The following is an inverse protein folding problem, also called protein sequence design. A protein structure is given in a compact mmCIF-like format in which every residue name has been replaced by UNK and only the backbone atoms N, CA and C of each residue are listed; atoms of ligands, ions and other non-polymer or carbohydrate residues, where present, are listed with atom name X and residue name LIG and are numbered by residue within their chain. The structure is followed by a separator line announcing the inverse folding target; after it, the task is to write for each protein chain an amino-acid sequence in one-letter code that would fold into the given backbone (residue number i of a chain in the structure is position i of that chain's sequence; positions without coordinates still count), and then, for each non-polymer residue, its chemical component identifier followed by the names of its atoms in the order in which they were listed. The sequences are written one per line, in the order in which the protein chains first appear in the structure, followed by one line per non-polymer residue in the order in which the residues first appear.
data_IF_690168820348
#
_entry.id   IF_690168820348
#
_cell.length_a   1.000
_cell.length_b   1.000
_cell.length_c   1.000
_cell.angle_alpha   90.00
_cell.angle_beta   90.00
_cell.angle_gamma   90.00
#
_symmetry.space_group_name_H-M   'P 1'
#
loop_
_entity.id
_entity.type
_entity.pdbx_description
1 polymer ?
#
# COMPACT_ATOMS: atom_id res chain seq x y z
N UNK A 1 5.84 -6.04 -7.12
CA UNK A 1 5.66 -7.78 -8.02
C UNK A 1 4.36 -7.85 -8.40
N UNK A 2 3.04 -7.43 -7.10
CA UNK A 2 1.45 -8.26 -7.78
C UNK A 2 0.93 -6.99 -8.19
N UNK A 3 1.52 -5.89 -8.83
CA UNK A 3 0.56 -4.81 -9.62
C UNK A 3 1.18 -4.81 -11.03
N UNK A 4 1.82 -5.51 -11.28
CA UNK A 4 1.90 -5.53 -12.81
C UNK A 4 0.94 -6.52 -13.58
N UNK A 5 0.80 -5.77 -14.99
CA UNK A 5 -0.71 -6.54 -15.99
C UNK A 5 0.32 -7.06 -16.55
N UNK A 6 0.31 -8.02 -16.89
CA UNK A 6 1.21 -9.10 -18.12
C UNK A 6 0.81 -8.55 -19.36
N UNK A 7 -0.49 -8.24 -20.08
CA UNK A 7 -1.17 -8.05 -21.02
C UNK A 7 -0.92 -6.02 -21.38
N UNK A 8 -0.30 -5.26 -20.03
CA UNK A 8 0.31 -3.93 -20.62
C UNK A 8 1.34 -4.28 -20.65
N UNK A 9 2.50 -5.15 -19.75
CA UNK A 9 4.16 -5.05 -20.17
C UNK A 9 3.81 -5.52 -21.75
N UNK A 10 3.22 -6.92 -22.32
CA UNK A 10 3.21 -7.30 -23.68
C UNK A 10 3.15 -6.63 -24.56
N UNK A 11 2.15 -5.97 -24.16
CA UNK A 11 1.72 -4.22 -25.21
C UNK A 11 2.58 -3.47 -25.68
N UNK A 12 3.29 -2.96 -24.37
CA UNK A 12 4.18 -2.12 -24.15
C UNK A 12 5.55 -2.90 -24.84
N UNK A 13 6.00 -3.62 -24.58
CA UNK A 13 6.87 -4.62 -25.92
C UNK A 13 6.42 -4.37 -27.06
N UNK A 14 5.34 -4.81 -27.39
CA UNK A 14 4.89 -5.16 -28.97
C UNK A 14 5.24 -3.61 -29.70
N UNK A 15 5.44 -2.42 -28.59
CA UNK A 15 5.54 -1.30 -28.79
C UNK A 15 6.75 -0.33 -28.91
N UNK A 16 7.88 -1.66 -28.47
CA UNK A 16 9.10 -1.31 -28.85
C UNK A 16 9.96 -0.93 -27.17
N UNK A 17 9.04 -0.92 -26.52
CA UNK A 17 9.83 -1.04 -24.70
C UNK A 17 10.55 -2.52 -24.35
N UNK A 18 11.35 -1.89 -23.98
CA UNK A 18 12.40 -3.09 -22.83
C UNK A 18 11.79 -3.65 -21.77
N UNK A 19 11.38 -4.70 -21.60
CA UNK A 19 10.57 -4.93 -19.93
C UNK A 19 11.54 -6.01 -19.30
N UNK A 20 11.52 -6.35 -18.24
CA UNK A 20 11.71 -7.38 -17.31
C UNK A 20 10.81 -7.49 -16.07
N UNK A 21 9.44 -7.11 -16.24
CA UNK A 21 8.41 -7.06 -15.11
C UNK A 21 7.42 -8.17 -15.53
N UNK A 22 7.38 -9.20 -14.73
CA UNK A 22 5.76 -9.57 -14.70
C UNK A 22 4.77 -10.06 -13.28
N UNK A 23 3.87 -10.61 -13.35
CA UNK A 23 3.09 -10.36 -12.11
C UNK A 23 3.75 -11.86 -11.49
N UNK A 24 3.33 -11.59 -10.42
CA UNK A 24 4.19 -12.63 -9.22
C UNK A 24 5.61 -12.89 -8.96
N UNK A 25 6.77 -12.05 -10.08
CA UNK A 25 7.97 -12.52 -9.72
C UNK A 25 8.15 -12.76 -8.35
N UNK A 26 9.06 -13.53 -7.91
CA UNK A 26 9.89 -13.66 -7.43
C UNK A 26 10.59 -12.58 -6.46
N UNK A 27 11.41 -13.22 -5.16
CA UNK A 27 11.57 -11.75 -5.03
C UNK A 27 13.07 -11.61 -5.09
N UNK A 28 13.94 -13.39 -5.96
CA UNK A 28 14.93 -13.36 -6.49
C UNK A 28 14.63 -12.34 -8.28
N UNK A 29 13.73 -12.90 -9.21
CA UNK A 29 13.51 -12.04 -10.13
C UNK A 29 13.38 -11.18 -10.03
N UNK A 30 12.76 -10.55 -9.04
CA UNK A 30 12.21 -9.07 -8.90
C UNK A 30 13.61 -8.02 -8.37
N UNK A 31 14.44 -9.24 -7.88
CA UNK A 31 15.79 -8.37 -7.58
C UNK A 31 16.55 -8.21 -8.90
N UNK A 32 16.69 -9.43 -9.61
CA UNK A 32 17.21 -9.00 -11.01
C UNK A 32 16.68 -8.05 -11.89
N UNK A 33 15.66 -8.01 -11.78
CA UNK A 33 15.14 -7.06 -12.94
C UNK A 33 15.91 -5.36 -12.44
N UNK A 34 15.91 -5.55 -11.45
CA UNK A 34 16.83 -3.93 -11.29
C UNK A 34 17.92 -4.08 -12.02
N UNK A 35 18.62 -5.04 -11.83
CA UNK A 35 20.06 -5.28 -12.58
C UNK A 35 19.93 -5.04 -13.29
N UNK A 36 18.95 -5.53 -14.17
CA UNK A 36 18.58 -5.59 -15.67
C UNK A 36 18.91 -3.78 -16.03
N UNK A 37 17.58 -3.39 -15.18
CA UNK A 37 17.22 -2.20 -15.38
C UNK A 37 18.38 -1.03 -15.61
N UNK A 38 19.64 -1.68 -14.95
CA UNK A 38 20.61 -0.77 -14.25
C UNK A 38 21.84 -0.96 -15.72
N UNK A 39 21.71 -1.84 -16.18
CA UNK A 39 22.24 -2.46 -17.15
C UNK A 39 22.18 -1.81 -18.13
N UNK A 40 20.65 -1.59 -18.51
CA UNK A 40 20.30 -0.46 -19.81
C UNK A 40 21.11 0.63 -19.75
N UNK A 41 21.69 0.78 -18.35
CA UNK A 41 23.12 2.23 -18.41
C UNK A 41 21.47 3.32 -18.49
N UNK A 42 20.44 3.55 -18.07
CA UNK A 42 20.10 4.63 -17.99
C UNK A 42 20.54 6.20 -17.76
N UNK A 43 19.88 7.25 -18.19
CA UNK A 43 20.13 8.33 -17.45
C UNK A 43 19.20 9.16 -16.93
N UNK A 44 18.10 8.67 -16.99
CA UNK A 44 17.43 9.01 -15.91
C UNK A 44 16.41 7.85 -15.15
N UNK A 45 16.01 7.86 -14.45
CA UNK A 45 15.00 7.71 -13.57
C UNK A 45 13.78 7.74 -13.12
N UNK A 46 12.62 7.09 -13.48
CA UNK A 46 11.58 6.84 -12.67
C UNK A 46 11.17 6.08 -11.75
N UNK A 47 10.82 6.61 -10.20
CA UNK A 47 10.36 5.41 -9.93
C UNK A 47 9.15 6.01 -8.54
N UNK A 48 8.68 5.10 -8.27
CA UNK A 48 7.77 4.31 -7.26
C UNK A 48 7.96 3.58 -6.04
N UNK A 49 8.78 4.46 -4.80
CA UNK A 49 9.61 3.93 -3.69
C UNK A 49 10.81 3.90 -3.65
N UNK A 50 11.30 4.20 -4.89
CA UNK A 50 12.93 4.58 -4.44
C UNK A 50 13.94 4.00 -4.45
N UNK A 51 13.80 2.36 -4.92
CA UNK A 51 14.18 0.95 -4.90
C UNK A 51 15.69 1.01 -5.43
N UNK A 52 15.79 1.62 -6.82
CA UNK A 52 17.03 1.51 -7.89
C UNK A 52 17.52 3.17 -7.19
N UNK A 53 17.70 3.39 -7.17
CA UNK A 53 17.97 4.62 -6.48
C UNK A 53 18.76 4.63 -4.93
N UNK A 54 17.67 4.12 -3.87
CA UNK A 54 18.28 3.36 -2.47
C UNK A 54 19.72 2.25 -3.15
N UNK A 55 19.61 1.02 -3.81
CA UNK A 55 20.28 0.01 -4.30
C UNK A 55 21.98 0.93 -4.81
N UNK A 56 21.79 1.87 -5.93
CA UNK A 56 22.65 2.38 -6.29
C UNK A 56 23.41 3.55 -5.12
N UNK A 57 22.67 4.11 -4.41
CA UNK A 57 23.83 4.94 -3.51
C UNK A 57 24.17 3.64 -2.06
N UNK A 58 23.91 3.21 -2.28
CA UNK A 58 24.34 1.14 -1.10
C UNK A 58 25.69 0.80 -2.12
N UNK A 59 25.67 1.20 -3.30
CA UNK A 59 26.76 0.58 -4.21
C UNK A 59 28.17 1.90 -4.43
N UNK A 60 27.64 3.10 -3.98
CA UNK A 60 28.54 4.13 -4.26
C UNK A 60 28.69 4.17 -5.35
N UNK A 61 27.59 3.37 -6.84
CA UNK A 61 27.89 3.73 -8.37
C UNK A 61 26.11 3.94 -8.49
N UNK A 62 26.57 5.51 -9.29
CA UNK A 62 25.37 5.98 -10.01
C UNK A 62 25.28 5.73 -11.16
N UNK A 63 26.10 5.06 -11.91
CA UNK A 63 26.30 5.02 -13.46
C UNK A 63 26.17 6.66 -14.19
N UNK A 64 25.73 6.43 -14.91
CA UNK A 64 25.38 7.27 -16.28
C UNK A 64 23.75 8.52 -15.48
N UNK A 65 23.35 8.09 -14.78
CA UNK A 65 22.29 8.66 -13.99
C UNK A 65 22.61 10.09 -13.80
N UNK A 66 21.74 11.52 -14.62
CA UNK A 66 22.09 12.29 -14.30
C UNK A 66 20.84 13.08 -13.16
N UNK A 67 19.75 12.32 -13.36
CA UNK A 67 18.39 13.16 -13.10
C UNK A 67 17.44 11.98 -12.35
N UNK A 68 16.51 12.09 -11.41
CA UNK A 68 15.83 11.01 -10.97
C UNK A 68 14.15 12.11 -10.94
N UNK A 69 13.11 10.74 -10.34
CA UNK A 69 11.73 11.60 -10.30
C UNK A 69 11.52 10.27 -9.18
N UNK A 70 11.05 10.91 -8.36
CA UNK A 70 10.03 9.67 -6.95
C UNK A 70 8.95 10.18 -6.81
N UNK A 71 7.50 9.61 -7.39
CA UNK A 71 6.10 9.70 -7.48
C UNK A 71 5.26 9.16 -5.92
N UNK A 72 6.00 8.78 -5.01
CA UNK A 72 5.47 8.24 -3.60
C UNK A 72 5.92 9.04 -2.53
N UNK A 73 5.34 9.21 -1.54
CA UNK A 73 5.95 9.75 0.05
C UNK A 73 6.39 8.58 0.80
N UNK A 74 6.47 7.56 0.60
CA UNK A 74 7.23 6.41 0.86
C UNK A 74 8.89 6.17 0.38
N UNK A 75 8.79 6.68 -0.98
CA UNK A 75 9.95 6.75 -1.47
C UNK A 75 11.06 7.95 -0.95
N UNK A 76 10.17 9.14 -0.60
CA UNK A 76 10.75 10.40 -0.61
C UNK A 76 11.13 10.36 0.99
N UNK A 77 10.51 9.81 1.27
CA UNK A 77 10.90 9.21 2.90
C UNK A 77 12.43 8.62 3.04
N UNK A 78 12.19 7.68 2.10
CA UNK A 78 13.02 6.52 1.93
C UNK A 78 14.67 7.68 1.37
N UNK A 79 14.47 8.38 0.71
CA UNK A 79 15.18 9.36 0.02
C UNK A 79 16.01 10.08 1.22
N UNK A 80 15.28 10.33 1.92
CA UNK A 80 15.11 11.66 3.46
C UNK A 80 16.69 10.77 4.12
N UNK A 81 16.87 9.94 4.08
CA UNK A 81 17.89 9.45 4.77
C UNK A 81 19.50 9.08 4.68
N UNK A 82 19.37 9.44 2.70
CA UNK A 82 20.47 9.24 2.08
C UNK A 82 20.99 10.28 1.24
N UNK A 83 22.11 10.59 0.77
CA UNK A 83 22.68 11.79 -0.32
C UNK A 83 22.67 11.16 -1.86
N UNK A 84 21.83 11.37 -2.53
CA UNK A 84 21.82 10.58 -3.72
C UNK A 84 23.06 11.77 -5.20
N UNK A 85 23.54 10.77 -5.72
CA UNK A 85 24.05 11.32 -6.52
C UNK A 85 23.97 12.00 -7.65
N UNK A 86 22.49 12.16 -8.05
CA UNK A 86 22.13 13.48 -8.86
C UNK A 86 20.71 13.45 -8.18
N UNK A 87 20.48 15.43 -8.73
CA UNK A 87 18.58 15.64 -8.37
C UNK A 87 17.74 14.82 -8.65
N UNK A 88 16.75 14.80 -7.58
CA UNK A 88 15.70 13.77 -7.59
C UNK A 88 14.15 14.98 -7.93
N UNK A 89 13.56 14.98 -8.66
CA UNK A 89 12.66 15.33 -9.00
C UNK A 89 11.38 15.20 -7.58
N UNK A 90 10.85 15.42 -6.61
CA UNK A 90 10.29 14.72 -5.72
C UNK A 90 8.69 15.32 -6.65
N UNK A 91 8.20 14.08 -7.46
CA UNK A 91 6.65 14.57 -7.91
C UNK A 91 5.86 14.11 -7.25
N UNK A 92 5.78 13.48 -5.51
CA UNK A 92 5.12 13.34 -4.74
C UNK A 92 4.47 14.85 -4.43
N UNK A 93 5.30 15.62 -3.77
CA UNK A 93 4.88 16.98 -3.60
C UNK A 93 4.33 18.04 -4.35
N UNK A 94 3.89 17.66 -5.63
CA UNK A 94 3.07 18.39 -6.72
C UNK A 94 1.23 18.90 -5.37
N UNK A 95 1.18 20.02 -6.03
CA UNK A 95 -0.24 20.34 -5.06
C UNK A 95 -1.60 19.11 -5.84
N UNK A 96 -0.99 18.99 -7.33
CA UNK A 96 -2.16 18.07 -7.74
C UNK A 96 -2.15 16.33 -7.06
N UNK A 97 -0.80 16.06 -7.08
CA UNK A 97 -0.76 14.83 -6.46
C UNK A 97 -1.00 14.67 -5.46
N UNK A 98 -0.51 15.35 -4.66
CA UNK A 98 -1.31 15.25 -2.68
C UNK A 98 -2.76 15.24 -2.88
N UNK A 99 -3.11 16.63 -3.61
CA UNK A 99 -4.17 17.17 -3.54
C UNK A 99 -5.48 16.89 -3.78
N UNK A 100 -5.45 15.96 -5.00
CA UNK A 100 -6.26 15.25 -5.83
C UNK A 100 -5.62 13.85 -5.96
N UNK A 101 -4.65 13.08 -6.20
CA UNK A 101 -4.17 11.90 -6.61
C UNK A 101 -3.99 11.17 -5.18
N UNK A 102 -3.62 11.67 -4.45
CA UNK A 102 -3.27 11.00 -2.66
C UNK A 102 -4.56 10.84 -1.82
N UNK A 103 -5.07 12.05 -1.95
CA UNK A 103 -6.21 12.62 -1.22
C UNK A 103 -7.43 12.30 -1.82
N UNK A 104 -7.92 12.02 -3.20
CA UNK A 104 -9.52 11.64 -3.28
C UNK A 104 -9.18 10.52 -4.10
N UNK A 105 -8.22 10.11 -4.96
CA UNK A 105 -8.48 8.89 -5.78
C UNK A 105 -8.03 7.67 -5.46
N UNK A 106 -7.00 7.71 -4.17
CA UNK A 106 -6.83 6.49 -4.15
C UNK A 106 -7.72 5.74 -3.22
N UNK A 107 -8.18 6.48 -2.38
CA UNK A 107 -9.31 6.15 -1.38
C UNK A 107 -10.50 5.67 -2.67
N UNK A 108 -11.03 6.23 -3.76
CA UNK A 108 -11.43 5.54 -4.77
C UNK A 108 -11.41 4.18 -5.46
N UNK A 109 -10.20 3.92 -5.80
CA UNK A 109 -9.51 2.83 -6.49
C UNK A 109 -9.60 1.56 -5.64
N UNK A 110 -9.14 2.36 -4.35
CA UNK A 110 -8.95 0.95 -3.05
C UNK A 110 -10.42 0.67 -3.15
N UNK A 111 -11.16 1.32 -2.63
CA UNK A 111 -13.12 0.73 -2.45
C UNK A 111 -13.27 -0.04 -3.57
N UNK A 112 -13.39 0.66 -4.80
CA UNK A 112 -13.44 0.20 -6.29
C UNK A 112 -12.74 -1.39 -6.12
N UNK A 113 -11.91 -1.24 -6.12
CA UNK A 113 -10.73 -2.67 -6.12
C UNK A 113 -11.16 -4.05 -4.75
N UNK A 114 -11.50 -3.30 -4.05
CA UNK A 114 -12.51 -3.84 -2.66
C UNK A 114 -13.80 -4.54 -3.32
N UNK A 115 -14.59 -3.69 -4.11
CA UNK A 115 -15.63 -4.38 -4.33
C UNK A 115 -15.93 -5.11 -5.87
N UNK A 116 -14.81 -5.15 -6.50
CA UNK A 116 -14.71 -6.21 -7.24
C UNK A 116 -14.13 -7.18 -7.12
N UNK A 117 -13.07 -7.51 -6.01
CA UNK A 117 -12.59 -8.48 -5.49
C UNK A 117 -13.65 -9.42 -4.50
N UNK A 118 -14.62 -8.80 -3.72
CA UNK A 118 -15.46 -9.32 -2.92
C UNK A 118 -16.33 -9.68 -3.22
N UNK A 119 -16.73 -8.21 -3.84
CA UNK A 119 -18.50 -8.48 -4.17
C UNK A 119 -19.81 -8.29 -3.36
N UNK A 120 -18.90 -7.78 -2.16
CA UNK A 120 -19.48 -7.34 -1.08
C UNK A 120 -19.64 -5.71 -1.02
N UNK A 121 -20.91 -5.39 -0.22
CA UNK A 121 -20.94 -4.09 0.02
C UNK A 121 -19.99 -3.21 1.19
N UNK A 122 -19.84 -2.11 1.27
CA UNK A 122 -19.47 -1.03 2.91
C UNK A 122 -20.63 -0.86 3.57
N UNK A 123 -22.32 -0.83 3.25
CA UNK A 123 -23.55 -0.58 3.75
C UNK A 123 -23.21 -1.54 5.30
N UNK A 124 -23.54 -0.13 6.21
CA UNK A 124 -23.33 -0.59 7.53
C UNK A 124 -22.54 -1.42 7.96
N UNK A 125 -21.26 -1.44 7.51
CA UNK A 125 -19.93 -1.69 8.17
C UNK A 125 -19.15 -1.16 8.70
N UNK A 126 -18.49 -1.64 9.53
CA UNK A 126 -17.86 -1.17 10.18
C UNK A 126 -16.75 -0.76 9.70
N UNK A 127 -15.58 0.11 9.11
CA UNK A 127 -14.72 0.48 8.57
C UNK A 127 -13.96 0.85 9.30
N UNK A 128 -12.57 0.80 9.91
CA UNK A 128 -11.28 0.72 10.30
C UNK A 128 -10.60 1.09 9.64
N UNK A 129 -10.19 2.65 9.56
CA UNK A 129 -8.78 3.63 9.06
C UNK A 129 -7.94 3.60 9.67
N UNK A 130 -6.57 3.11 8.89
CA UNK A 130 -6.02 3.40 10.08
C UNK A 130 -4.63 4.08 9.39
N UNK A 131 -4.85 5.09 10.02
CA UNK A 131 -3.85 6.11 9.43
C UNK A 131 -4.42 7.20 8.65
N UNK A 132 -4.76 8.67 8.83
CA UNK A 132 -5.39 9.78 8.44
C UNK A 132 -4.41 10.91 7.72
N UNK A 133 -3.25 10.32 7.26
CA UNK A 133 -2.66 11.33 6.50
C UNK A 133 -3.47 11.41 5.20
N UNK A 134 -2.87 12.09 4.03
CA UNK A 134 -3.62 12.41 2.83
C UNK A 134 -4.94 11.20 1.95
N UNK A 135 -3.72 9.94 2.07
CA UNK A 135 -4.23 8.69 1.81
C UNK A 135 -5.35 8.50 2.60
N UNK A 136 -5.56 8.05 4.09
CA UNK A 136 -6.62 7.81 5.15
C UNK A 136 -7.28 8.92 4.57
N UNK A 137 -7.13 10.00 4.81
CA UNK A 137 -8.27 11.01 4.38
C UNK A 137 -9.28 10.77 3.05
N UNK A 138 -8.73 10.00 2.16
CA UNK A 138 -9.32 9.77 0.82
C UNK A 138 -9.76 8.15 0.93
N UNK A 139 -9.29 7.57 2.02
CA UNK A 139 -10.10 6.40 2.01
C UNK A 139 -11.31 6.00 3.30
N UNK A 140 -11.04 6.87 4.25
CA UNK A 140 -12.47 7.42 5.10
C UNK A 140 -13.29 8.11 4.18
N UNK A 141 -13.05 8.97 3.50
CA UNK A 141 -14.16 10.01 2.93
C UNK A 141 -14.96 8.63 2.10
N UNK A 142 -14.42 8.08 0.94
CA UNK A 142 -14.69 7.54 0.25
C UNK A 142 -15.58 6.10 0.69
N UNK A 143 -14.95 5.85 1.90
CA UNK A 143 -15.62 4.46 2.69
C UNK A 143 -16.94 4.70 3.17
N UNK A 144 -17.24 6.02 3.63
CA UNK A 144 -18.36 7.05 4.44
C UNK A 144 -19.52 6.80 3.05
N UNK A 145 -18.88 7.39 2.22
CA UNK A 145 -19.81 7.97 0.28
C UNK A 145 -20.27 6.59 0.29
N UNK A 146 -19.74 5.77 0.52
CA UNK A 146 -20.29 3.92 -0.24
C UNK A 146 -21.06 3.03 1.25
N UNK A 147 -21.39 3.91 2.45
CA UNK A 147 -22.14 3.60 3.46
C UNK A 147 -21.45 2.90 4.38
N UNK A 148 -20.39 2.96 4.79
CA UNK A 148 -19.67 2.56 5.83
C UNK A 148 -19.37 3.23 7.30
N UNK A 149 -19.61 2.65 7.75
CA UNK A 149 -19.47 3.05 9.41
C UNK A 149 -17.72 3.25 9.97
N UNK A 150 -17.32 4.62 9.44
CA UNK A 150 -15.74 4.66 9.41
C UNK A 150 -15.49 5.14 11.03
N UNK A 151 -14.31 4.23 11.38
CA UNK A 151 -13.90 4.53 12.40
C UNK A 151 -12.26 5.14 12.23
N UNK A 152 -11.14 5.79 12.73
CA UNK A 152 -10.04 6.20 12.26
C UNK A 152 -9.16 5.89 13.60
N UNK A 153 -7.84 5.46 13.23
CA UNK A 153 -6.78 5.23 14.43
C UNK A 153 -5.97 5.66 13.86
N UNK A 154 -5.44 7.17 14.72
CA UNK A 154 -3.83 7.86 14.17
C UNK A 154 -3.13 8.25 15.63
N UNK A 155 -2.08 7.86 15.52
CA UNK A 155 -1.36 8.24 16.12
C UNK A 155 -0.49 10.05 16.49
N UNK A 156 -0.51 10.24 15.43
CA UNK A 156 -0.15 11.51 15.28
C UNK A 156 -1.12 12.24 15.99
N UNK A 157 -1.36 13.57 16.96
CA UNK A 157 -2.10 14.13 17.75
C UNK A 157 -2.53 15.18 16.71
N UNK A 158 -1.93 16.07 15.74
CA UNK A 158 -2.67 16.76 14.90
C UNK A 158 -3.53 16.38 13.82
N UNK A 159 -2.87 15.06 13.53
CA UNK A 159 -4.19 13.91 12.22
C UNK A 159 -5.23 13.90 13.27
N UNK A 160 -4.76 13.08 14.57
CA UNK A 160 -6.25 12.98 14.84
C UNK A 160 -7.34 13.73 15.70
N UNK A 161 -6.64 14.91 15.58
CA UNK A 161 -7.44 16.08 16.01
C UNK A 161 -8.14 16.14 14.67
N UNK A 162 -7.73 16.69 13.46
CA UNK A 162 -8.06 16.72 12.22
C UNK A 162 -9.37 15.78 11.62
N UNK A 163 -9.29 14.24 11.95
CA UNK A 163 -9.90 13.69 12.27
C UNK A 163 -11.12 13.95 13.19
N UNK A 164 -10.94 13.83 14.01
CA UNK A 164 -12.33 14.26 14.75
C UNK A 164 -13.22 15.44 14.25
N UNK A 165 -12.47 16.73 13.85
CA UNK A 165 -12.83 17.87 13.11
C UNK A 165 -13.65 17.31 11.71
N UNK A 166 -12.85 16.28 11.14
CA UNK A 166 -13.60 16.19 9.74
C UNK A 166 -15.14 15.08 10.33
N UNK A 167 -15.30 14.59 11.67
CA UNK A 167 -16.40 14.12 12.15
C UNK A 167 -16.21 12.84 12.01
N UNK A 168 -15.10 12.19 12.38
CA UNK A 168 -15.01 10.63 12.27
C UNK A 168 -15.44 10.33 13.72
N UNK A 169 -15.35 9.17 13.65
CA UNK A 169 -15.11 8.37 15.22
C UNK A 169 -13.63 8.04 15.38
N UNK A 170 -12.89 8.67 15.79
CA UNK A 170 -11.24 8.13 16.60
C UNK A 170 -11.03 7.48 17.40
N UNK A 171 -10.51 6.78 17.22
CA UNK A 171 -10.62 5.66 18.26
C UNK A 171 -9.01 5.05 18.68
N UNK A 172 -8.79 3.79 19.53
CA UNK A 172 -7.99 3.30 19.82
C UNK A 172 -7.86 1.99 18.55
N UNK A 173 -6.78 2.11 17.96
CA UNK A 173 -6.30 0.76 17.21
C UNK A 173 -6.71 -0.97 17.97
N UNK A 174 -6.41 -0.94 18.97
CA UNK A 174 -6.12 -2.30 19.57
C UNK A 174 -7.82 -2.48 19.87
N UNK A 175 -8.69 -1.83 20.58
CA UNK A 175 -10.23 -1.70 20.39
C UNK A 175 -10.94 -2.10 19.37
N UNK A 176 -10.82 -1.00 18.83
CA UNK A 176 -11.39 -0.81 17.62
C UNK A 176 -11.33 -2.31 16.50
N UNK A 177 -10.31 -2.89 16.83
CA UNK A 177 -9.62 -3.79 15.39
C UNK A 177 -10.77 -5.26 15.65
N UNK A 178 -11.36 -5.23 17.19
CA UNK A 178 -11.99 -6.58 17.78
C UNK A 178 -13.24 -6.39 16.98
N UNK A 179 -14.10 -4.94 16.87
CA UNK A 179 -14.95 -4.90 15.82
C UNK A 179 -15.40 -4.29 14.47
N UNK A 180 -14.50 -4.34 13.74
CA UNK A 180 -14.37 -3.82 12.52
C UNK A 180 -14.60 -5.09 11.70
N UNK A 181 -15.47 -4.91 10.63
CA UNK A 181 -15.72 -5.60 9.83
C UNK A 181 -14.99 -5.74 8.29
N UNK A 182 -14.48 -4.61 8.01
CA UNK A 182 -13.34 -4.22 7.48
C UNK A 182 -12.07 -3.43 7.78
N UNK A 183 -10.69 -3.47 7.58
CA UNK A 183 -9.69 -2.67 8.11
C UNK A 183 -8.92 -1.91 6.70
N UNK A 184 -8.51 -1.20 6.57
CA UNK A 184 -8.00 -0.39 5.78
C UNK A 184 -6.48 0.21 6.30
N UNK A 185 -5.28 -0.12 6.30
CA UNK A 185 -4.18 0.49 6.63
C UNK A 185 -3.47 1.62 5.41
N UNK A 186 -3.18 3.02 5.79
CA UNK A 186 -2.72 3.73 5.04
C UNK A 186 -1.66 4.57 5.59
N UNK A 187 -0.68 4.11 6.57
CA UNK A 187 0.41 4.80 6.97
C UNK A 187 1.69 4.81 6.27
N UNK A 188 1.95 3.98 5.68
CA UNK A 188 3.16 3.74 5.45
C UNK A 188 4.44 3.45 5.94
N UNK A 189 3.59 3.01 7.26
CA UNK A 189 5.09 2.70 8.21
C UNK A 189 4.96 1.10 8.72
N UNK A 190 6.16 0.30 8.85
CA UNK A 190 6.01 -0.62 9.45
C UNK A 190 5.02 -1.25 10.61
N UNK A 191 4.96 -2.44 10.90
CA UNK A 191 3.89 -3.65 11.87
C UNK A 191 2.98 -2.81 12.64
N UNK A 192 2.02 -2.04 11.73
CA UNK A 192 1.12 -1.27 12.44
C UNK A 192 -0.35 -2.35 12.16
N UNK A 193 -0.74 -3.40 11.55
CA UNK A 193 -1.23 -3.94 12.29
C UNK A 193 -0.98 -5.34 12.40
N UNK A 194 -0.21 -5.55 13.94
CA UNK A 194 0.73 -6.59 14.09
C UNK A 194 0.23 -7.16 14.78
N UNK A 195 1.00 -8.59 15.20
CA UNK A 195 0.62 -9.47 15.65
C UNK A 195 -0.25 -9.73 17.06
N UNK A 196 -0.35 -9.10 17.74
CA UNK A 196 -1.70 -8.26 19.29
C UNK A 196 -2.37 -7.97 18.38
N UNK A 197 -2.67 -6.65 17.60
CA UNK A 197 -4.38 -6.52 16.66
C UNK A 197 -4.68 -7.75 16.02
N UNK A 198 -3.62 -8.57 15.16
CA UNK A 198 -4.21 -9.77 14.60
C UNK A 198 -5.52 -10.65 15.63
N UNK A 199 -4.16 -11.20 16.67
CA UNK A 199 -4.99 -11.79 17.91
C UNK A 199 -6.25 -11.22 18.28
N UNK A 200 -6.66 -9.69 18.49
CA UNK A 200 -7.68 -9.06 18.55
C UNK A 200 -8.69 -9.04 17.34
N UNK A 201 -8.39 -9.33 16.15
CA UNK A 201 -9.29 -9.13 15.36
C UNK A 201 -10.31 -9.66 14.99
N UNK A 202 -11.51 -8.90 14.84
CA UNK A 202 -12.71 -9.83 14.84
C UNK A 202 -13.10 -11.13 13.99
N UNK A 203 -13.64 -12.15 14.17
CA UNK A 203 -13.39 -13.47 13.49
C UNK A 203 -14.62 -12.89 11.93
N UNK A 204 -13.67 -13.10 10.62
CA UNK A 204 -14.36 -12.97 9.22
C UNK A 204 -14.40 -11.26 8.90
N UNK A 205 -12.65 -10.75 9.84
CA UNK A 205 -12.40 -9.24 9.10
C UNK A 205 -11.70 -9.25 7.59
N UNK A 206 -11.82 -8.66 7.04
CA UNK A 206 -11.51 -8.17 5.69
C UNK A 206 -10.34 -7.40 6.37
N UNK A 207 -8.63 -7.20 5.94
CA UNK A 207 -8.10 -6.61 5.99
C UNK A 207 -7.23 -6.13 4.70
N UNK A 208 -6.82 -4.70 4.28
CA UNK A 208 -6.88 -4.22 3.12
C UNK A 208 -5.28 -3.47 3.16
N UNK A 209 -4.47 -3.43 3.18
CA UNK A 209 -3.19 -2.54 2.65
C UNK A 209 -3.97 -1.36 1.25
N UNK A 210 -3.50 -0.05 1.60
CA UNK A 210 -3.72 0.98 1.01
C UNK A 210 -2.46 1.88 0.99
N UNK A 211 -1.36 1.56 1.37
CA UNK A 211 0.22 2.37 1.32
C UNK A 211 1.13 1.27 0.31
N UNK A 212 2.25 1.96 0.41
CA UNK A 212 2.92 1.14 -0.54
C UNK A 212 3.98 0.30 0.37
N UNK A 213 3.99 0.23 1.88
CA UNK A 213 4.57 -0.56 2.54
C UNK A 213 3.89 -1.73 2.62
N UNK A 214 4.02 -3.18 2.08
CA UNK A 214 3.48 -4.27 2.90
C UNK A 214 3.58 -4.19 4.05
N UNK A 215 4.34 -4.34 4.36
CA UNK A 215 4.70 -4.63 6.11
C UNK A 215 3.87 -3.60 6.82
N UNK A 216 3.28 -3.02 6.57
CA UNK A 216 1.71 -2.27 7.28
C UNK A 216 0.90 -3.19 7.86
N UNK A 217 0.79 -4.44 7.48
CA UNK A 217 0.23 -5.87 8.00
C UNK A 217 1.38 -6.72 8.48
N UNK A 218 1.23 -7.37 9.67
CA UNK A 218 2.24 -8.83 9.83
C UNK A 218 2.02 -10.06 9.08
N UNK A 219 1.70 -10.00 7.96
CA UNK A 219 1.72 -11.33 6.75
C UNK A 219 2.55 -12.79 7.24
N UNK A 220 3.81 -12.27 8.33
CA UNK A 220 4.31 -12.97 8.16
C UNK A 220 3.89 -13.64 9.01
N UNK A 221 3.47 -13.24 10.43
CA UNK A 221 2.52 -13.78 11.40
C UNK A 221 1.53 -14.89 11.27
N UNK A 222 0.68 -14.37 9.59
CA UNK A 222 -0.72 -14.92 9.24
C UNK A 222 -0.30 -15.79 8.54
N UNK A 223 0.83 -16.59 7.83
CA UNK A 223 1.49 -17.24 7.13
C UNK A 223 1.95 -18.84 8.43
N UNK A 224 1.99 -18.56 9.33
CA UNK A 224 1.87 -19.26 10.34
C UNK A 224 0.55 -20.37 10.19
N UNK A 225 -0.37 -19.81 10.10
CA UNK A 225 -1.45 -20.46 10.25
C UNK A 225 -2.50 -21.29 8.61
N UNK A 226 -2.93 -22.14 8.56
CA UNK A 226 -3.87 -22.98 7.58
C UNK A 226 -4.34 -21.46 6.89
N UNK A 227 -3.58 -21.46 5.56
CA UNK A 227 -4.15 -20.50 4.35
C UNK A 227 -5.02 -21.12 2.84
N UNK A 228 -5.69 -21.18 2.47
CA UNK A 228 -6.85 -20.76 1.46
C UNK A 228 -6.77 -19.65 0.63
N UNK A 229 -6.11 -19.71 -0.79
CA UNK A 229 -7.04 -18.60 -1.26
C UNK A 229 -8.51 -19.23 -1.73
N UNK A 230 -9.37 -18.12 -1.45
CA UNK A 230 -11.04 -18.60 -1.47
C UNK A 230 -11.37 -17.60 -2.71
N UNK A 231 -11.03 -16.33 -3.28
CA UNK A 231 -11.09 -16.24 -4.48
C UNK A 231 -9.81 -15.35 -4.88
N UNK A 232 -9.68 -14.67 -6.22
CA UNK A 232 -8.37 -14.33 -6.61
C UNK A 232 -8.18 -12.83 -5.23
N UNK A 233 -6.82 -13.25 -4.82
CA UNK A 233 -6.45 -12.12 -3.98
C UNK A 233 -6.81 -12.04 -2.36
N UNK A 234 -7.92 -12.92 -1.95
CA UNK A 234 -8.30 -12.98 -1.00
C UNK A 234 -7.69 -14.27 -0.40
N UNK A 235 -7.01 -14.19 0.57
CA UNK A 235 -6.44 -15.19 1.15
C UNK A 235 -6.94 -15.40 2.82
N UNK A 236 -7.61 -16.78 3.49
CA UNK A 236 -7.97 -16.86 4.38
C UNK A 236 -7.25 -17.57 4.81
N UNK A 237 -6.83 -17.13 6.21
CA UNK A 237 -5.92 -18.03 7.43
C UNK A 237 -6.86 -17.94 8.40
N UNK A 238 -7.09 -19.46 9.01
CA UNK A 238 -7.45 -19.76 9.85
C UNK A 238 -6.90 -19.94 11.16
N UNK A 239 -7.31 -19.06 11.65
CA UNK A 239 -6.05 -18.83 13.20
C UNK A 239 -7.24 -19.44 14.54
N UNK A 240 -7.07 -20.48 14.89
CA UNK A 240 -7.85 -21.08 15.85
C UNK A 240 -9.47 -21.18 15.70
N UNK A 241 -10.22 -20.30 16.33
CA UNK A 241 -11.88 -20.11 16.34
C UNK A 241 -12.16 -19.34 15.30
N UNK A 242 -11.41 -18.54 14.83
CA UNK A 242 -11.34 -17.37 14.06
C UNK A 242 -10.70 -17.61 12.20
N UNK A 243 -11.87 -17.09 11.20
CA UNK A 243 -10.39 -16.45 10.19
C UNK A 243 -10.63 -14.78 9.84
N UNK A 244 -9.29 -14.99 9.31
CA UNK A 244 -9.28 -13.25 8.78
C UNK A 244 -9.01 -13.64 7.28
N UNK A 245 -9.73 -12.49 6.94
CA UNK A 245 -9.87 -12.03 4.99
C UNK A 245 -8.55 -11.26 4.97
N UNK A 246 -7.31 -11.55 4.22
CA UNK A 246 -6.11 -10.87 4.01
C UNK A 246 -5.79 -10.65 2.65
N UNK A 247 -6.43 -8.94 2.02
CA UNK A 247 -6.27 -9.17 0.54
C UNK A 247 -5.20 -8.60 -0.09
N UNK A 248 -5.07 -9.30 -1.16
CA UNK A 248 -3.18 -9.30 -1.53
C UNK A 248 -2.33 -9.64 -1.08
N UNK A 249 -2.40 -9.92 -0.30
CA UNK A 249 -1.47 -10.79 0.99
C UNK A 249 -0.48 -9.21 1.83
N UNK A 250 -1.53 -8.53 2.06
CA UNK A 250 -0.70 -7.44 2.34
C UNK A 250 -0.01 -6.31 1.52
N UNK A 251 0.17 -6.59 0.21
CA UNK A 251 0.51 -5.83 -0.75
C UNK A 251 -0.58 -4.62 -1.09
N UNK A 252 -0.13 -3.71 -1.32
CA UNK A 252 -1.02 -2.27 -1.86
C UNK A 252 -2.53 -3.02 -2.97
N UNK A 253 -3.25 -3.10 -2.34
CA UNK A 253 -4.92 -3.21 -2.93
C UNK A 253 -4.84 -2.77 -4.30
N UNK A 254 -4.93 -1.31 -4.74
CA UNK A 254 -5.71 -0.79 -5.45
C UNK A 254 -4.14 -0.36 -6.33
#
# INVERSE_FOLDING_TARGET
PTTVQDDVVAWLVERGAEACAWRNMSDADWQQSWEKAIAWQPTHLCEMGADITTLLHQRGEFGNIVAGLEATGSGVNRLGDIQPGYPIFNWDDLPVKEGLHNRHMVGLTAWHTFFQTTHLTLHEKKVLVIGYGLVGQGVAAAAKAFGGQVMVAEIDPARRLQAAYDGWHVVDLQEAIASADVVATATGGKNVVNRQALERAKAGVFILNVGHVAEEIDGEYLRQYPQEEVMPYINAYRMADKTIYLLANGSMLN
#
